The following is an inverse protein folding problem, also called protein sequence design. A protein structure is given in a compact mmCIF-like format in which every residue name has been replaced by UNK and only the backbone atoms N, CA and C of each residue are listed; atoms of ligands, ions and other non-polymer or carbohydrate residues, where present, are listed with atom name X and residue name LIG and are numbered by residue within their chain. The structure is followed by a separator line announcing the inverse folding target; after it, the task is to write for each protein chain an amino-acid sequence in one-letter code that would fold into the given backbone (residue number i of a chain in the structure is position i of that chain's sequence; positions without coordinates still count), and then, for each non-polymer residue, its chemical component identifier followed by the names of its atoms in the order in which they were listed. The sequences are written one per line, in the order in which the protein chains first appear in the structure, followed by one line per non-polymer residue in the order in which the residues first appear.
data_IF_589881931367
#
_entry.id   IF_589881931367
#
_cell.length_a   1.000
_cell.length_b   1.000
_cell.length_c   1.000
_cell.angle_alpha   90.00
_cell.angle_beta   90.00
_cell.angle_gamma   90.00
#
_symmetry.space_group_name_H-M   'P 1'
#
loop_
_entity.id
_entity.type
_entity.pdbx_description
1 polymer ?
#
# COMPACT_ATOMS: atom_id res chain seq x y z
N UNK A 1 -7.32 -0.35 -23.63
CA UNK A 1 -6.65 0.03 -22.18
C UNK A 1 -6.56 -1.33 -21.51
N UNK A 2 -5.22 -1.80 -20.63
CA UNK A 2 -5.20 -2.98 -20.33
C UNK A 2 -5.52 -2.93 -18.50
N UNK A 3 -6.52 -2.77 -18.35
CA UNK A 3 -6.82 -2.57 -17.06
C UNK A 3 -6.87 -3.69 -15.95
N UNK A 4 -6.44 -4.86 -16.73
CA UNK A 4 -5.67 -5.94 -15.65
C UNK A 4 -3.97 -5.99 -15.65
N UNK A 5 -3.82 -5.35 -16.37
CA UNK A 5 -2.32 -5.21 -16.69
C UNK A 5 -1.95 -4.25 -15.24
N UNK A 6 -3.13 -3.11 -15.34
CA UNK A 6 -2.85 -1.93 -14.55
C UNK A 6 -3.50 -2.23 -12.81
N UNK A 7 -4.58 -2.76 -12.94
CA UNK A 7 -4.72 -3.48 -11.47
C UNK A 7 -3.69 -4.13 -10.57
N UNK A 8 -2.78 -4.86 -11.87
CA UNK A 8 -1.81 -5.67 -11.29
C UNK A 8 -0.58 -4.81 -10.33
N UNK A 9 -0.26 -3.76 -11.68
CA UNK A 9 0.59 -2.91 -10.94
C UNK A 9 0.60 -2.07 -10.07
N UNK A 10 -0.76 -1.81 -9.58
CA UNK A 10 -0.99 -1.08 -8.62
C UNK A 10 -1.06 -1.81 -7.49
N UNK A 11 -1.71 -3.53 -7.40
CA UNK A 11 -1.35 -4.48 -6.56
C UNK A 11 0.25 -4.87 -6.21
N UNK A 12 1.05 -4.93 -7.12
CA UNK A 12 2.27 -4.78 -6.38
C UNK A 12 2.98 -4.15 -5.90
N UNK A 13 2.33 -2.46 -6.21
CA UNK A 13 3.01 -1.32 -5.46
C UNK A 13 2.03 -1.06 -4.35
N UNK A 14 1.32 -1.49 -3.83
CA UNK A 14 0.73 -1.61 -2.79
C UNK A 14 1.29 -2.57 -1.54
N UNK A 15 1.81 -3.98 -2.27
CA UNK A 15 2.70 -5.47 -1.44
C UNK A 15 4.08 -4.47 -1.64
N UNK A 16 4.60 -3.97 -2.05
CA UNK A 16 5.79 -3.21 -1.96
C UNK A 16 5.69 -1.69 -0.89
N UNK A 17 4.50 -0.90 -1.05
CA UNK A 17 4.57 0.10 0.51
C UNK A 17 3.94 -0.79 1.54
N UNK A 18 3.31 -1.78 1.35
CA UNK A 18 3.19 -2.99 2.89
C UNK A 18 4.66 -3.07 3.63
N UNK A 19 5.33 -4.05 2.58
CA UNK A 19 6.80 -4.24 3.07
C UNK A 19 7.64 -3.19 3.93
N UNK A 20 7.85 -1.76 3.04
CA UNK A 20 8.39 -0.81 3.57
C UNK A 20 7.83 -0.47 4.93
N UNK A 21 6.28 -0.21 5.02
CA UNK A 21 5.65 0.10 6.40
C UNK A 21 6.28 -0.92 7.35
N UNK A 22 6.18 -2.23 6.72
CA UNK A 22 6.61 -3.15 8.17
C UNK A 22 8.37 -3.16 8.32
N UNK A 23 9.26 -2.75 7.34
CA UNK A 23 10.57 -2.20 7.75
C UNK A 23 10.63 -1.00 9.04
N UNK A 24 9.67 -0.14 8.57
CA UNK A 24 9.59 1.29 9.41
C UNK A 24 8.94 0.87 10.40
N UNK A 25 7.51 -0.15 10.58
CA UNK A 25 7.53 -0.22 12.02
C UNK A 25 8.42 -1.17 12.79
N UNK A 26 9.45 -1.75 12.03
CA UNK A 26 10.81 -2.59 13.32
C UNK A 26 11.88 -1.47 13.52
N UNK A 27 11.61 -0.32 12.51
CA UNK A 27 12.50 0.67 12.78
C UNK A 27 11.90 1.12 14.47
N UNK A 28 10.84 1.27 14.29
CA UNK A 28 9.61 2.72 15.00
C UNK A 28 9.99 1.43 16.87
N UNK A 29 9.89 1.39 16.52
CA UNK A 29 9.69 -0.26 18.12
C UNK A 29 11.34 -0.04 18.97
N UNK A 30 12.44 0.46 17.54
CA UNK A 30 13.86 0.80 18.28
C UNK A 30 14.04 2.39 18.57
N UNK A 31 13.48 2.88 17.85
CA UNK A 31 13.70 4.24 17.98
C UNK A 31 13.02 5.43 19.04
N UNK A 32 13.46 6.19 19.82
CA UNK A 32 13.14 7.15 21.08
C UNK A 32 12.92 8.79 20.17
N UNK A 33 12.59 9.31 21.32
CA UNK A 33 12.75 10.61 20.84
C UNK A 33 11.58 11.62 19.69
N UNK A 34 12.63 12.35 18.95
CA UNK A 34 11.91 13.21 17.55
C UNK A 34 12.15 12.55 16.50
N UNK A 35 13.08 11.45 16.30
CA UNK A 35 12.91 10.73 15.31
C UNK A 35 11.29 9.45 15.38
N UNK A 36 11.01 9.15 16.31
CA UNK A 36 10.00 8.43 16.79
C UNK A 36 8.58 9.07 15.83
N UNK A 37 8.49 10.51 15.98
CA UNK A 37 7.87 11.35 15.56
C UNK A 37 7.46 11.09 14.25
N UNK A 38 8.81 11.33 13.20
CA UNK A 38 9.13 11.80 11.57
C UNK A 38 8.62 10.38 11.21
N UNK A 39 9.28 8.96 12.12
CA UNK A 39 8.26 7.78 11.49
C UNK A 39 7.48 7.75 11.45
N UNK A 40 6.21 8.05 13.24
CA UNK A 40 5.09 7.91 12.72
C UNK A 40 4.30 8.61 11.40
N UNK A 41 5.10 9.86 11.26
CA UNK A 41 4.48 10.62 9.99
C UNK A 41 4.04 10.07 8.69
N UNK A 42 5.77 9.08 8.87
CA UNK A 42 5.75 8.48 7.29
C UNK A 42 5.10 7.16 7.31
N UNK A 43 4.85 6.30 8.34
CA UNK A 43 3.85 5.30 8.34
C UNK A 43 2.31 6.35 7.67
N UNK A 44 1.87 7.16 8.52
CA UNK A 44 0.75 7.25 8.55
C UNK A 44 0.81 8.26 7.24
N UNK A 45 1.81 8.27 5.60
CA UNK A 45 1.82 8.70 4.66
C UNK A 45 1.89 7.32 3.82
N UNK A 46 2.17 6.66 4.28
CA UNK A 46 3.19 5.22 3.80
C UNK A 46 1.87 4.02 3.82
N UNK A 47 0.41 4.33 4.75
CA UNK A 47 -1.01 3.48 4.97
C UNK A 47 -1.82 4.43 3.88
N UNK A 48 -1.73 5.68 3.73
CA UNK A 48 -2.52 6.38 3.17
C UNK A 48 -2.21 5.38 1.27
N UNK A 49 -1.42 5.45 0.86
CA UNK A 49 -1.20 5.42 0.02
C UNK A 49 -0.86 4.11 -0.83
N UNK A 50 -0.84 2.99 0.45
CA UNK A 50 -1.34 1.86 0.16
C UNK A 50 -2.64 1.32 0.23
N UNK A 51 -3.39 1.95 0.56
CA UNK A 51 -4.95 2.19 0.70
C UNK A 51 -5.46 2.56 -0.70
N UNK A 52 -4.63 3.63 -1.30
CA UNK A 52 -4.87 4.42 -2.63
C UNK A 52 -4.72 3.04 -3.62
N UNK A 53 -3.58 2.77 -3.44
CA UNK A 53 -2.94 1.68 -4.28
C UNK A 53 -3.96 0.27 -4.51
N UNK A 54 -4.38 -0.02 -3.48
CA UNK A 54 -5.41 -1.15 -3.32
C UNK A 54 -6.78 -1.02 -4.02
N UNK A 55 -7.31 0.29 -3.78
CA UNK A 55 -8.78 0.73 -4.47
C UNK A 55 -8.51 0.90 -6.00
N UNK A 56 -7.42 1.68 -6.04
CA UNK A 56 -7.51 1.38 -7.59
C UNK A 56 -7.41 0.65 -8.05
N UNK A 57 -6.43 -0.82 -7.69
CA UNK A 57 -6.02 -1.97 -8.26
C UNK A 57 -7.66 -2.75 -7.84
N UNK A 58 -8.74 -2.59 -7.40
CA UNK A 58 -9.77 -2.97 -7.37
C UNK A 58 -10.74 -2.58 -8.28
N UNK A 59 -10.72 -1.07 -8.26
CA UNK A 59 -11.59 -0.71 -9.47
C UNK A 59 -11.18 -0.89 -11.04
N UNK A 60 -9.92 -1.01 -10.96
CA UNK A 60 -9.12 -1.44 -12.22
C UNK A 60 -9.54 -2.81 -12.57
N UNK A 61 -9.33 -3.90 -11.75
CA UNK A 61 -9.59 -5.23 -11.98
C UNK A 61 -11.46 -5.27 -11.98
N UNK A 62 -12.08 -4.40 -11.24
CA UNK A 62 -13.45 -4.56 -11.66
C UNK A 62 -13.99 -4.28 -12.94
N UNK A 63 -13.50 -3.29 -13.36
CA UNK A 63 -13.46 -2.71 -14.54
C UNK A 63 -13.04 -3.80 -15.88
N UNK A 64 -12.44 -4.45 -15.86
CA UNK A 64 -11.64 -5.65 -16.26
C UNK A 64 -12.62 -6.94 -16.41
N UNK A 65 -14.09 -7.13 -15.35
CA UNK A 65 -15.04 -8.05 -15.20
C UNK A 65 -14.23 -8.66 -14.04
N UNK A 66 -12.64 -8.53 -13.19
CA UNK A 66 -12.56 -9.80 -12.26
C UNK A 66 -13.17 -8.80 -11.27
N UNK A 67 -12.73 -10.12 -9.95
CA UNK A 67 -13.19 -9.42 -8.20
C UNK A 67 -11.95 -10.04 -7.68
N UNK A 68 -11.39 -9.37 -6.67
CA UNK A 68 -10.39 -9.91 -5.29
C UNK A 68 -11.75 -10.73 -4.92
N UNK A 69 -12.72 -10.78 -4.55
CA UNK A 69 -13.68 -10.99 -3.70
C UNK A 69 -15.04 -12.10 -4.54
N UNK A 70 -14.48 -12.59 -5.51
CA UNK A 70 -15.40 -13.47 -5.84
C UNK A 70 -14.65 -14.88 -5.71
N UNK A 71 -15.22 -15.68 -4.65
CA UNK A 71 -14.82 -16.67 -4.58
C UNK A 71 -16.01 -17.86 -4.74
#
# INVERSE_FOLDING_TARGET
MDYKLWSQEYYEKAQQVKEDMEKLKQKLRKTKGDEKRSINSALITLRTMYLDCMKASELLLSRAGGSYYAA
#
